data_IF_352359999704
#
_entry.id   IF_352359999704
#
_cell.length_a   1.000
_cell.length_b   1.000
_cell.length_c   1.000
_cell.angle_alpha   90.00
_cell.angle_beta   90.00
_cell.angle_gamma   90.00
#
_symmetry.space_group_name_H-M   'P 1'
#
loop_
_entity.id
_entity.type
_entity.pdbx_description
1 polymer ?
#
# COMPACT_ATOMS: atom_id res chain seq x y z
N UNK A 1 -5.39 -43.31 1.76
CA UNK A 1 -6.24 -41.93 2.89
C UNK A 1 -6.93 -43.23 2.55
N UNK A 2 -8.43 -43.44 3.78
CA UNK A 2 -9.41 -44.65 3.39
C UNK A 2 -10.76 -44.09 2.81
N UNK A 3 -11.46 -44.10 2.14
CA UNK A 3 -12.95 -44.13 1.34
C UNK A 3 -13.61 -42.81 2.32
N UNK A 4 -13.48 -43.27 3.84
CA UNK A 4 -14.25 -42.39 4.62
C UNK A 4 -13.59 -40.97 4.92
N UNK A 5 -12.24 -41.32 5.23
CA UNK A 5 -11.89 -39.79 5.38
C UNK A 5 -11.53 -38.47 3.95
N UNK A 6 -11.40 -38.95 3.04
CA UNK A 6 -12.41 -38.29 1.85
C UNK A 6 -13.50 -37.86 2.02
N UNK A 7 -14.78 -38.34 2.19
CA UNK A 7 -15.90 -38.08 2.00
C UNK A 7 -16.09 -36.90 3.37
N UNK A 8 -15.45 -37.40 4.64
CA UNK A 8 -15.24 -36.49 5.58
C UNK A 8 -15.10 -34.97 5.00
N UNK A 9 -13.82 -35.07 4.57
CA UNK A 9 -13.08 -33.51 4.42
C UNK A 9 -13.81 -32.93 3.49
N UNK A 10 -14.42 -33.90 2.19
CA UNK A 10 -15.65 -32.72 1.57
C UNK A 10 -16.63 -32.57 2.22
N UNK A 11 -17.48 -33.04 3.00
CA UNK A 11 -18.19 -32.55 3.46
C UNK A 11 -18.21 -31.33 4.63
N UNK A 12 -17.04 -31.57 5.32
CA UNK A 12 -16.70 -30.31 5.66
C UNK A 12 -16.43 -29.02 4.95
N UNK A 13 -15.81 -29.05 4.09
CA UNK A 13 -15.15 -28.07 3.37
C UNK A 13 -16.58 -27.57 2.34
N UNK A 14 -17.36 -28.22 1.93
CA UNK A 14 -18.70 -27.99 1.43
C UNK A 14 -19.50 -27.16 2.32
N UNK A 15 -19.84 -27.53 3.57
CA UNK A 15 -20.63 -27.00 4.36
C UNK A 15 -20.11 -26.10 5.00
N UNK A 16 -18.97 -25.63 5.23
CA UNK A 16 -18.49 -24.61 5.73
C UNK A 16 -18.45 -23.38 4.03
N UNK A 17 -18.11 -24.05 3.43
CA UNK A 17 -18.06 -23.01 1.97
C UNK A 17 -19.97 -22.53 1.94
N UNK A 18 -20.44 -23.51 1.75
CA UNK A 18 -22.23 -23.19 1.95
C UNK A 18 -22.56 -22.06 2.71
N UNK A 19 -22.06 -21.98 3.89
CA UNK A 19 -22.10 -21.04 5.10
C UNK A 19 -21.51 -19.53 5.02
N UNK A 20 -20.18 -19.86 4.27
CA UNK A 20 -19.55 -18.34 3.80
C UNK A 20 -20.17 -17.75 2.66
N UNK A 21 -20.59 -18.34 1.79
CA UNK A 21 -21.50 -18.04 0.68
C UNK A 21 -22.74 -17.53 1.07
N UNK A 22 -23.50 -18.45 1.96
CA UNK A 22 -24.71 -17.37 2.43
C UNK A 22 -24.19 -16.18 3.70
N UNK A 23 -23.57 -16.24 4.22
CA UNK A 23 -22.69 -15.31 4.59
C UNK A 23 -22.53 -13.80 3.84
N UNK A 24 -21.72 -14.12 2.68
CA UNK A 24 -21.38 -13.22 2.14
C UNK A 24 -22.01 -12.31 0.94
N UNK A 25 -23.33 -13.56 0.56
CA UNK A 25 -24.61 -12.90 0.75
C UNK A 25 -25.70 -11.35 1.40
N UNK A 26 -25.36 -11.84 2.87
CA UNK A 26 -26.46 -11.06 3.04
C UNK A 26 -25.31 -9.29 2.96
N UNK A 27 -24.39 -9.26 2.29
CA UNK A 27 -23.48 -8.05 2.30
C UNK A 27 -24.18 -7.51 1.04
N UNK A 28 -24.81 -8.26 0.09
CA UNK A 28 -25.62 -7.60 -1.12
C UNK A 28 -24.44 -7.02 -1.91
N UNK A 29 -23.43 -7.34 -1.59
CA UNK A 29 -21.96 -7.08 -2.75
C UNK A 29 -22.45 -7.19 -4.44
N UNK A 30 -22.06 -5.99 -5.48
CA UNK A 30 -22.03 -6.45 -6.47
C UNK A 30 -21.21 -7.65 -7.13
N UNK A 31 -21.32 -8.27 -7.70
CA UNK A 31 -20.92 -9.35 -8.37
C UNK A 31 -19.54 -9.22 -8.94
N UNK A 32 -19.09 -8.07 -9.65
CA UNK A 32 -17.45 -7.25 -9.57
C UNK A 32 -16.96 -7.22 -8.58
N UNK A 33 -17.07 -6.87 -7.56
CA UNK A 33 -16.71 -6.69 -5.65
C UNK A 33 -16.31 -7.76 -5.57
N UNK A 34 -16.85 -9.04 -5.69
CA UNK A 34 -16.64 -10.51 -4.73
C UNK A 34 -15.28 -10.64 -4.63
N UNK A 35 -14.42 -9.81 -5.33
CA UNK A 35 -12.90 -10.31 -5.24
C UNK A 35 -12.48 -9.79 -4.00
N UNK A 36 -13.45 -9.10 -2.99
CA UNK A 36 -12.71 -8.73 -1.98
C UNK A 36 -12.96 -9.81 -0.66
N UNK A 37 -13.74 -10.77 -1.13
CA UNK A 37 -13.90 -12.03 -0.44
C UNK A 37 -12.50 -13.01 -0.67
N UNK A 38 -12.43 -13.44 -0.06
CA UNK A 38 -10.93 -14.59 -0.05
C UNK A 38 -11.61 -16.39 -0.93
N UNK A 39 -13.13 -16.21 -0.61
CA UNK A 39 -13.39 -17.49 -0.47
C UNK A 39 -14.51 -17.25 -2.05
N UNK A 40 -14.32 -16.87 -2.80
CA UNK A 40 -15.58 -16.65 -3.55
C UNK A 40 -15.20 -17.04 -5.04
N UNK A 41 -16.36 -16.67 -5.95
CA UNK A 41 -15.24 -17.15 -7.83
C UNK A 41 -15.02 -18.57 -7.79
N UNK A 42 -13.90 -18.29 -8.51
CA UNK A 42 -13.24 -19.88 -8.51
C UNK A 42 -12.16 -19.43 -7.79
N UNK A 43 -11.78 -19.15 -6.48
CA UNK A 43 -11.10 -19.05 -5.84
C UNK A 43 -10.87 -20.47 -4.66
N UNK A 44 -9.78 -20.88 -4.60
CA UNK A 44 -9.52 -22.10 -3.58
C UNK A 44 -8.88 -21.78 -2.46
N UNK A 45 -9.42 -22.65 -0.76
CA UNK A 45 -8.44 -22.36 0.37
C UNK A 45 -7.97 -23.54 0.29
N UNK A 46 -7.11 -23.65 1.29
CA UNK A 46 -6.65 -24.60 2.46
C UNK A 46 -7.15 -24.45 3.45
N UNK A 47 -7.58 -25.12 4.13
CA UNK A 47 -8.30 -25.17 5.13
C UNK A 47 -7.43 -25.87 6.62
N UNK A 48 -6.91 -24.98 7.68
CA UNK A 48 -6.38 -25.76 8.71
C UNK A 48 -6.89 -26.23 10.15
N UNK A 49 -7.26 -27.44 10.48
CA UNK A 49 -7.60 -27.86 11.94
C UNK A 49 -6.57 -27.88 12.66
N UNK A 50 -6.10 -27.15 13.54
CA UNK A 50 -4.65 -27.56 14.39
C UNK A 50 -5.31 -27.68 15.84
N UNK A 51 -5.41 -29.21 16.20
CA UNK A 51 -5.30 -29.53 17.94
C UNK A 51 -4.22 -29.19 18.40
N UNK A 52 -4.22 -28.25 19.11
CA UNK A 52 -3.38 -27.98 20.53
C UNK A 52 -3.87 -27.71 22.56
N UNK A 53 -2.98 -27.80 22.96
CA UNK A 53 -3.15 -28.47 24.36
C UNK A 53 -4.05 -26.95 24.53
N UNK A 54 -4.88 -27.23 25.94
CA UNK A 54 -5.54 -26.20 26.66
C UNK A 54 -5.52 -26.60 28.38
N UNK A 55 -4.96 -25.65 28.83
CA UNK A 55 -5.36 -26.40 30.26
C UNK A 55 -6.76 -26.04 30.57
N UNK A 56 -8.02 -26.14 30.11
CA UNK A 56 -9.09 -25.88 30.42
C UNK A 56 -9.57 -27.38 30.90
N UNK A 57 -10.34 -27.36 32.02
CA UNK A 57 -10.86 -28.24 32.88
C UNK A 57 -12.14 -28.53 31.80
N UNK A 58 -11.67 -30.39 31.65
CA UNK A 58 -12.85 -30.90 31.44
C UNK A 58 -12.11 -31.27 29.64
N UNK A 59 -11.22 -30.28 29.07
CA UNK A 59 -11.21 -31.02 27.67
C UNK A 59 -9.65 -30.96 27.62
N UNK A 60 -9.13 -31.92 26.29
CA UNK A 60 -7.98 -32.74 26.39
C UNK A 60 -7.07 -31.81 25.22
N UNK A 61 -7.52 -30.66 24.81
CA UNK A 61 -7.31 -30.30 23.49
C UNK A 61 -8.52 -28.74 22.62
N UNK A 62 -7.92 -27.73 22.69
CA UNK A 62 -8.92 -26.53 21.50
C UNK A 62 -8.24 -26.89 20.35
N UNK A 63 -8.66 -26.67 19.52
CA UNK A 63 -8.22 -26.75 17.47
C UNK A 63 -8.35 -25.23 17.29
N UNK A 64 -7.58 -24.89 16.75
CA UNK A 64 -7.80 -23.38 16.26
C UNK A 64 -7.72 -23.81 14.40
N UNK A 65 -8.47 -22.98 13.79
CA UNK A 65 -9.21 -23.25 12.96
C UNK A 65 -8.68 -22.13 11.99
N UNK A 66 -8.23 -21.82 10.57
CA UNK A 66 -7.79 -20.63 9.83
C UNK A 66 -7.31 -21.42 8.63
N UNK A 67 -7.39 -20.56 7.67
CA UNK A 67 -7.76 -20.78 5.66
C UNK A 67 -6.31 -20.15 5.52
N UNK A 68 -5.53 -20.49 4.36
CA UNK A 68 -4.28 -19.55 3.69
C UNK A 68 -4.81 -20.13 1.94
N UNK A 69 -4.85 -18.95 1.52
CA UNK A 69 -4.71 -19.35 -0.45
C UNK A 69 -3.92 -20.44 -0.52
N UNK A 70 -4.89 -21.02 -1.75
CA UNK A 70 -4.55 -22.25 -2.52
C UNK A 70 -3.92 -22.27 -4.18
N UNK A 71 -2.77 -22.49 -4.15
CA UNK A 71 -2.21 -22.46 -5.69
C UNK A 71 -2.99 -23.93 -6.43
N UNK A 72 -4.16 -24.88 -6.12
CA UNK A 72 -4.56 -25.68 -6.45
C UNK A 72 -5.80 -25.78 -6.89
N UNK A 73 -6.51 -26.22 -7.95
CA UNK A 73 -7.99 -26.29 -8.68
C UNK A 73 -8.75 -26.72 -7.38
N UNK A 74 -8.30 -26.88 -6.30
CA UNK A 74 -9.53 -27.82 -5.39
C UNK A 74 -9.34 -27.32 -3.65
N UNK A 75 -10.09 -26.89 -3.27
CA UNK A 75 -10.38 -26.69 -1.82
C UNK A 75 -9.41 -28.14 -0.90
N UNK A 76 -8.82 -27.63 0.18
CA UNK A 76 -8.66 -28.71 0.87
C UNK A 76 -8.45 -28.90 2.18
N UNK A 77 -8.45 -29.27 3.02
CA UNK A 77 -8.75 -29.49 4.67
C UNK A 77 -7.30 -30.14 5.21
N UNK A 78 -6.70 -29.74 6.02
CA UNK A 78 -5.80 -30.19 6.77
C UNK A 78 -5.79 -30.37 8.07
N UNK A 79 -5.49 -31.57 9.21
CA UNK A 79 -5.88 -31.83 10.49
C UNK A 79 -4.48 -32.54 11.01
N UNK A 80 -3.92 -31.43 11.74
CA UNK A 80 -2.71 -31.65 12.46
C UNK A 80 -3.02 -31.54 13.62
N UNK A 81 -2.69 -32.69 14.35
CA UNK A 81 -2.41 -32.66 15.89
C UNK A 81 -1.13 -32.09 16.89
N UNK A 82 -1.18 -31.12 17.25
CA UNK A 82 -0.08 -30.85 17.51
C UNK A 82 0.01 -30.23 19.31
N UNK A 83 -0.91 -31.24 19.86
CA UNK A 83 -1.25 -31.35 21.13
C UNK A 83 0.08 -31.11 22.26
N UNK A 84 1.05 -32.69 22.11
CA UNK A 84 2.19 -32.99 23.01
C UNK A 84 3.10 -32.01 22.80
N UNK A 85 2.84 -31.05 21.81
CA UNK A 85 4.11 -30.30 20.86
C UNK A 85 3.95 -29.15 21.58
N UNK A 86 2.66 -28.61 22.03
CA UNK A 86 1.99 -27.37 23.06
C UNK A 86 1.39 -27.32 24.24
N UNK A 87 1.87 -28.62 24.93
CA UNK A 87 1.48 -28.52 26.64
C UNK A 87 2.86 -27.93 27.00
N UNK A 88 3.01 -26.71 26.85
CA UNK A 88 4.15 -25.32 27.05
C UNK A 88 3.57 -24.26 28.30
N UNK A 89 3.73 -24.28 29.28
CA UNK A 89 3.18 -23.09 30.31
C UNK A 89 3.01 -21.42 29.20
N UNK A 90 4.04 -21.07 28.23
CA UNK A 90 3.61 -20.09 27.87
C UNK A 90 3.31 -20.33 26.60
N UNK A 91 2.57 -21.70 26.32
CA UNK A 91 1.57 -21.54 24.62
C UNK A 91 0.17 -21.67 25.78
N UNK A 92 0.35 -22.43 26.72
CA UNK A 92 -1.34 -22.46 27.37
C UNK A 92 -1.97 -21.50 27.82
N UNK A 93 -0.99 -20.43 28.59
CA UNK A 93 -1.63 -19.19 29.30
C UNK A 93 -1.69 -18.43 28.30
N UNK A 94 -1.36 -18.02 26.59
CA UNK A 94 -1.88 -17.88 25.86
C UNK A 94 -3.64 -17.38 25.83
N UNK A 95 -4.49 -16.45 25.99
CA UNK A 95 -5.54 -16.69 26.05
C UNK A 95 -6.35 -17.23 24.58
N UNK A 96 -7.50 -18.86 24.91
CA UNK A 96 -8.18 -19.32 24.01
C UNK A 96 -8.97 -18.21 22.80
N UNK A 97 -9.39 -17.48 23.49
CA UNK A 97 -9.81 -16.50 22.77
C UNK A 97 -9.06 -15.44 21.75
N UNK A 98 -7.20 -15.65 21.78
CA UNK A 98 -7.18 -15.08 20.92
C UNK A 98 -5.81 -16.28 19.91
N UNK A 99 -6.41 -17.28 18.92
CA UNK A 99 -6.31 -17.76 18.07
C UNK A 99 -5.37 -17.43 17.36
N UNK A 100 -4.83 -16.22 16.67
CA UNK A 100 -3.99 -15.21 16.08
C UNK A 100 -2.60 -15.36 17.18
N UNK A 101 -2.25 -15.22 18.40
CA UNK A 101 -1.71 -15.00 19.28
C UNK A 101 -0.74 -16.35 19.39
N UNK A 102 -1.58 -17.35 19.08
CA UNK A 102 -1.29 -19.02 19.33
C UNK A 102 -0.39 -19.32 18.22
N UNK A 103 -0.81 -19.07 16.94
CA UNK A 103 -0.85 -19.36 15.61
C UNK A 103 1.04 -19.06 15.48
N UNK A 104 1.13 -17.33 15.75
CA UNK A 104 2.07 -16.63 16.22
C UNK A 104 3.12 -17.40 16.93
N UNK A 105 2.90 -18.19 17.90
CA UNK A 105 3.62 -18.91 18.97
C UNK A 105 4.26 -20.07 18.01
N UNK A 106 3.24 -21.02 17.66
CA UNK A 106 3.40 -22.32 16.48
C UNK A 106 4.34 -21.78 15.62
N UNK A 107 4.00 -20.62 15.19
CA UNK A 107 5.63 -20.33 13.88
C UNK A 107 6.43 -19.83 14.20
N UNK A 108 6.84 -19.40 15.44
CA UNK A 108 7.84 -18.94 15.99
C UNK A 108 9.24 -20.14 16.81
N UNK A 109 7.93 -21.46 17.25
CA UNK A 109 8.94 -22.26 17.21
C UNK A 109 8.85 -23.17 16.10
N UNK A 110 8.60 -23.17 14.80
CA UNK A 110 9.13 -24.08 14.22
C UNK A 110 7.76 -24.92 13.59
N UNK A 111 6.62 -25.05 14.73
CA UNK A 111 5.74 -26.06 14.40
C UNK A 111 4.82 -25.82 13.36
N UNK A 112 5.04 -24.79 12.83
CA UNK A 112 4.18 -24.39 11.61
C UNK A 112 5.38 -24.43 10.10
N UNK A 113 4.85 -24.95 8.68
CA UNK A 113 5.77 -24.41 7.89
C UNK A 113 6.02 -23.09 7.45
N UNK A 114 6.91 -22.35 7.72
CA UNK A 114 7.43 -21.04 7.20
C UNK A 114 5.97 -20.46 6.07
N UNK A 115 5.54 -21.20 4.83
CA UNK A 115 5.11 -21.03 4.23
C UNK A 115 2.91 -20.76 4.18
N UNK A 116 3.24 -21.63 5.35
CA UNK A 116 1.85 -21.48 5.87
C UNK A 116 1.76 -19.91 6.79
N UNK A 117 2.66 -19.82 7.16
CA UNK A 117 2.51 -18.04 8.16
C UNK A 117 2.45 -16.73 7.02
N UNK A 118 3.09 -17.05 6.27
CA UNK A 118 3.00 -16.21 5.22
C UNK A 118 1.62 -15.85 4.06
N UNK A 119 0.70 -17.00 4.17
CA UNK A 119 -0.32 -17.33 3.11
C UNK A 119 -1.35 -16.90 3.97
N UNK A 120 -1.50 -16.64 5.19
CA UNK A 120 -3.09 -16.97 6.30
C UNK A 120 -4.04 -15.89 5.83
N UNK A 121 -4.88 -16.50 5.86
CA UNK A 121 -6.00 -15.30 5.27
C UNK A 121 -6.70 -14.76 6.46
N UNK A 122 -6.06 -13.39 7.08
CA UNK A 122 -6.02 -13.38 8.54
C UNK A 122 -7.32 -13.22 9.37
N UNK A 123 -8.13 -12.91 7.84
CA UNK A 123 -9.70 -12.76 9.10
C UNK A 123 -10.23 -14.32 9.30
N UNK A 124 -10.21 -15.42 8.40
CA UNK A 124 -10.36 -16.58 8.73
C UNK A 124 -9.32 -17.17 10.05
N UNK A 125 -8.69 -16.21 10.91
CA UNK A 125 -7.95 -17.52 11.78
C UNK A 125 -8.35 -16.60 13.36
N UNK A 126 -9.54 -15.92 13.43
CA UNK A 126 -10.08 -15.31 14.65
C UNK A 126 -11.33 -16.27 15.24
N UNK A 127 -10.97 -17.54 15.11
CA UNK A 127 -11.68 -18.55 15.31
C UNK A 127 -10.97 -19.56 15.76
N UNK A 128 -11.82 -20.22 17.31
CA UNK A 128 -10.99 -21.59 17.69
C UNK A 128 -12.13 -22.31 18.90
N UNK A 129 -11.75 -23.40 18.63
CA UNK A 129 -13.37 -24.06 19.75
C UNK A 129 -12.75 -25.40 20.23
N UNK A 130 -13.49 -25.72 21.28
CA UNK A 130 -12.70 -26.97 22.65
C UNK A 130 -13.32 -27.76 22.25
N UNK A 131 -14.00 -28.08 21.50
CA UNK A 131 -15.19 -29.58 21.31
C UNK A 131 -14.94 -29.98 19.72
N UNK A 132 -14.61 -31.73 19.74
CA UNK A 132 -14.60 -32.12 18.51
C UNK A 132 -15.44 -31.52 17.58
N UNK A 133 -14.87 -31.19 16.08
CA UNK A 133 -15.74 -30.64 15.03
C UNK A 133 -16.84 -31.71 14.48
N UNK A 134 -16.48 -33.00 14.99
CA UNK A 134 -17.53 -34.21 14.61
C UNK A 134 -18.76 -34.31 15.73
N UNK A 135 -19.04 -33.53 16.56
CA UNK A 135 -20.01 -33.68 17.63
C UNK A 135 -20.83 -32.29 17.62
N UNK A 136 -20.53 -31.70 16.31
CA UNK A 136 -21.40 -29.97 16.95
C UNK A 136 -22.39 -29.20 15.68
N UNK A 137 -22.89 -30.14 14.85
CA UNK A 137 -23.52 -29.93 13.69
C UNK A 137 -23.27 -28.82 12.90
N UNK A 138 -23.95 -27.65 12.33
CA UNK A 138 -23.95 -26.65 11.90
C UNK A 138 -23.77 -25.22 12.39
N UNK A 139 -23.85 -25.48 13.50
CA UNK A 139 -22.93 -24.40 14.54
C UNK A 139 -22.15 -24.10 14.32
N UNK A 140 -21.00 -24.50 14.65
CA UNK A 140 -19.71 -24.58 13.85
C UNK A 140 -19.24 -23.53 12.63
N UNK A 141 -19.95 -24.21 11.62
CA UNK A 141 -19.60 -23.51 10.27
C UNK A 141 -20.15 -22.08 10.32
N UNK A 142 -21.40 -21.99 10.57
CA UNK A 142 -22.11 -20.67 10.67
C UNK A 142 -21.44 -19.61 11.76
N UNK A 143 -21.04 -20.08 12.17
CA UNK A 143 -20.42 -19.38 13.37
C UNK A 143 -18.89 -18.26 12.97
N UNK A 144 -18.35 -19.53 12.00
CA UNK A 144 -16.87 -19.42 11.46
C UNK A 144 -17.45 -18.23 10.56
N UNK A 145 -17.74 -18.83 9.19
CA UNK A 145 -18.42 -18.09 8.18
C UNK A 145 -18.43 -16.72 8.95
N UNK A 146 -19.58 -16.75 10.09
CA UNK A 146 -20.02 -15.45 10.09
C UNK A 146 -18.52 -14.56 10.59
N UNK A 147 -18.14 -14.88 11.57
CA UNK A 147 -16.60 -14.32 11.70
C UNK A 147 -15.79 -13.76 10.83
N UNK A 148 -15.56 -15.17 9.58
CA UNK A 148 -14.32 -14.72 8.46
C UNK A 148 -14.85 -13.27 7.33
N UNK A 149 -16.42 -13.84 7.34
CA UNK A 149 -17.05 -12.47 5.90
C UNK A 149 -17.03 -11.07 6.65
N UNK A 150 -17.32 -11.24 7.75
CA UNK A 150 -17.38 -9.85 8.70
C UNK A 150 -16.56 -9.16 9.09
N UNK A 151 -15.27 -9.79 9.04
CA UNK A 151 -14.17 -9.33 9.02
C UNK A 151 -13.18 -8.87 7.61
N UNK A 152 -13.29 -9.61 6.47
CA UNK A 152 -12.77 -8.98 5.32
C UNK A 152 -14.16 -8.13 4.66
N UNK A 153 -14.97 -8.17 5.13
CA UNK A 153 -15.84 -7.23 4.83
C UNK A 153 -15.50 -5.97 5.58
N UNK A 154 -15.82 -5.65 6.67
CA UNK A 154 -15.13 -4.63 7.67
C UNK A 154 -13.90 -3.92 7.18
N UNK A 155 -12.72 -4.87 6.37
CA UNK A 155 -11.16 -4.36 6.45
C UNK A 155 -11.39 -3.53 4.99
N UNK A 156 -12.69 -4.28 3.89
CA UNK A 156 -12.09 -3.63 3.05
C UNK A 156 -12.93 -2.44 2.64
N UNK A 157 -14.38 -2.43 3.54
CA UNK A 157 -15.05 -1.00 3.80
C UNK A 157 -13.69 -0.10 4.33
N UNK A 158 -13.46 -0.22 5.54
CA UNK A 158 -12.25 0.63 6.08
C UNK A 158 -11.45 1.25 5.03
N UNK A 159 -11.02 0.60 4.12
CA UNK A 159 -9.92 0.95 3.18
C UNK A 159 -10.69 2.40 2.02
N UNK A 160 -11.95 1.62 1.81
CA UNK A 160 -12.66 2.20 0.95
C UNK A 160 -13.39 3.42 1.29
N UNK A 161 -14.10 3.79 2.34
CA UNK A 161 -14.54 4.79 3.13
C UNK A 161 -13.27 6.04 3.71
N UNK A 162 -12.50 5.16 4.73
CA UNK A 162 -11.26 6.13 4.64
C UNK A 162 -10.27 6.06 3.77
N UNK A 163 -10.44 7.84 3.08
CA UNK A 163 -9.29 8.41 2.06
C UNK A 163 -7.92 7.91 3.53
N UNK A 164 -6.68 7.04 2.55
CA UNK A 164 -5.56 7.06 3.23
C UNK A 164 -5.25 8.39 3.56
N UNK A 165 -5.03 8.58 4.95
CA UNK A 165 -4.89 9.57 5.11
C UNK A 165 -3.20 10.46 4.85
N UNK A 166 -3.54 11.54 4.44
CA UNK A 166 -2.22 12.41 3.76
C UNK A 166 -1.76 13.03 4.73
N UNK A 167 -0.85 12.85 5.75
CA UNK A 167 -0.32 13.18 6.92
C UNK A 167 -0.19 14.44 6.15
N UNK A 168 -0.36 15.66 6.81
CA UNK A 168 0.13 16.82 6.17
C UNK A 168 1.50 17.37 7.05
N UNK A 169 2.30 17.88 5.89
CA UNK A 169 3.23 18.76 6.44
C UNK A 169 3.19 20.01 7.38
N UNK A 170 3.10 20.21 8.64
CA UNK A 170 4.18 19.72 9.38
C UNK A 170 4.08 18.68 10.89
N UNK A 171 2.48 17.94 10.65
CA UNK A 171 1.82 17.21 11.36
C UNK A 171 2.77 15.64 11.48
N UNK A 172 3.60 15.29 11.09
CA UNK A 172 4.51 13.81 10.78
C UNK A 172 4.92 14.12 12.49
N UNK A 173 4.85 13.21 13.19
CA UNK A 173 5.23 13.17 14.80
C UNK A 173 6.82 12.98 14.22
N UNK A 174 7.57 13.62 15.74
CA UNK A 174 8.81 13.43 15.64
C UNK A 174 9.46 12.10 15.40
N UNK A 175 9.81 12.48 13.74
CA UNK A 175 10.58 10.63 13.43
C UNK A 175 11.96 11.63 13.29
N UNK A 176 12.57 10.18 13.15
CA UNK A 176 14.29 10.30 12.93
C UNK A 176 14.57 11.47 11.52
N UNK A 177 13.76 11.50 10.71
CA UNK A 177 14.30 11.71 9.24
C UNK A 177 13.77 13.37 9.15
N UNK A 178 13.09 13.75 10.22
CA UNK A 178 12.80 15.25 10.07
C UNK A 178 13.61 15.91 9.80
N UNK A 179 14.48 16.29 10.71
CA UNK A 179 16.23 16.87 10.57
C UNK A 179 15.94 17.15 9.19
N UNK A 180 16.24 16.24 8.15
CA UNK A 180 16.60 16.18 6.96
C UNK A 180 15.53 16.87 5.88
N UNK A 181 14.45 16.81 6.25
CA UNK A 181 13.61 17.54 5.63
C UNK A 181 13.18 19.31 5.78
N UNK A 182 13.47 19.30 7.18
CA UNK A 182 13.50 20.87 7.67
C UNK A 182 14.34 21.72 7.20
N UNK A 183 15.41 20.79 6.80
CA UNK A 183 16.73 21.82 5.66
C UNK A 183 16.35 22.66 4.61
N UNK A 184 15.10 21.49 4.03
CA UNK A 184 14.57 22.41 2.51
C UNK A 184 13.89 23.29 2.86
N UNK A 185 13.08 23.41 3.86
CA UNK A 185 12.39 24.84 4.00
C UNK A 185 10.89 24.68 3.43
N UNK A 186 10.37 23.13 3.14
CA UNK A 186 9.47 22.56 2.12
C UNK A 186 8.22 23.25 3.04
N UNK A 187 7.11 23.89 4.18
CA UNK A 187 6.62 24.55 4.29
C UNK A 187 6.37 25.82 3.70
N UNK A 188 7.81 26.75 3.45
CA UNK A 188 7.44 27.97 2.94
C UNK A 188 7.23 27.84 1.14
N UNK A 189 7.66 26.56 0.66
CA UNK A 189 7.41 26.32 -0.70
C UNK A 189 5.92 25.81 -0.73
N UNK A 190 5.58 24.66 0.17
CA UNK A 190 4.14 24.63 0.07
C UNK A 190 2.89 25.51 0.10
N UNK A 191 3.37 26.27 1.15
CA UNK A 191 2.64 27.42 1.09
C UNK A 191 2.73 28.63 0.11
N UNK A 192 3.51 29.16 -0.17
CA UNK A 192 3.90 29.91 -1.45
C UNK A 192 3.41 29.58 -2.67
N UNK A 193 3.41 28.11 -3.07
CA UNK A 193 3.00 27.21 -4.58
C UNK A 193 2.07 27.64 -4.23
N UNK A 194 0.75 27.43 -2.95
CA UNK A 194 -0.21 27.27 -3.02
C UNK A 194 -1.78 26.00 -4.16
N UNK A 195 -1.11 25.14 -4.18
CA UNK A 195 -1.77 24.02 -5.13
C UNK A 195 -2.07 23.09 -4.52
N UNK A 196 -3.30 22.45 -4.09
CA UNK A 196 -3.48 21.75 -3.23
C UNK A 196 -3.26 20.33 -4.00
N UNK A 197 -3.10 20.09 -4.93
CA UNK A 197 -3.07 18.36 -5.63
C UNK A 197 -0.74 18.78 -5.28
N UNK A 198 -0.20 19.62 -5.83
CA UNK A 198 1.13 19.84 -5.60
C UNK A 198 1.78 18.94 -3.92
N UNK A 199 0.84 19.72 -3.00
CA UNK A 199 0.95 19.70 -1.78
C UNK A 199 0.53 18.47 -1.22
N UNK A 200 -0.62 17.96 -1.82
CA UNK A 200 -0.73 16.40 -1.26
C UNK A 200 -0.11 15.06 -2.09
N UNK A 201 0.26 15.31 -3.19
CA UNK A 201 1.49 14.67 -3.42
C UNK A 201 2.92 14.92 -2.96
N UNK A 202 3.33 15.63 -2.70
CA UNK A 202 4.76 16.25 -1.80
C UNK A 202 4.25 15.51 -0.87
N UNK A 203 3.19 15.77 -0.18
CA UNK A 203 3.17 15.44 1.49
C UNK A 203 3.33 13.55 1.40
N UNK A 204 2.59 13.07 0.39
CA UNK A 204 2.90 11.72 0.43
C UNK A 204 3.97 10.87 0.28
N UNK A 205 5.24 11.91 -0.76
CA UNK A 205 5.73 11.56 -0.91
C UNK A 205 7.03 11.37 0.51
N UNK A 206 6.36 12.54 1.42
CA UNK A 206 7.31 13.10 2.67
C UNK A 206 7.09 11.62 3.63
N UNK A 207 5.81 11.25 3.55
CA UNK A 207 5.64 10.13 4.27
C UNK A 207 6.09 8.87 4.25
N UNK A 208 6.53 8.51 2.98
CA UNK A 208 6.82 7.20 2.11
C UNK A 208 8.70 7.56 2.57
N UNK A 209 9.47 9.02 2.46
CA UNK A 209 10.76 9.13 3.45
C UNK A 209 10.93 8.70 4.43
N UNK A 210 10.13 9.42 5.38
CA UNK A 210 10.14 9.14 6.76
C UNK A 210 9.71 7.92 7.32
N UNK A 211 9.10 6.40 6.51
CA UNK A 211 8.64 5.54 6.64
C UNK A 211 9.94 4.54 6.31
N UNK A 212 10.80 4.96 5.59
CA UNK A 212 11.75 4.29 4.84
C UNK A 212 11.73 3.57 3.18
N UNK A 213 10.08 4.26 3.14
CA UNK A 213 9.94 3.13 1.30
C UNK A 213 10.58 4.26 0.38
N UNK A 214 12.06 4.11 0.24
CA UNK A 214 12.71 4.59 -0.36
C UNK A 214 12.40 4.50 -2.20
N UNK A 215 11.49 3.42 -2.66
CA UNK A 215 11.02 3.04 -3.65
C UNK A 215 9.78 4.30 -4.39
N UNK A 216 8.53 3.73 -3.03
CA UNK A 216 7.49 4.72 -3.46
C UNK A 216 8.12 6.04 -3.58
N UNK A 217 8.69 6.51 -2.12
CA UNK A 217 9.29 7.86 -2.24
C UNK A 217 9.68 8.66 -3.82
N UNK A 218 10.83 7.73 -4.15
CA UNK A 218 11.55 7.78 -5.15
C UNK A 218 11.08 8.48 -6.40
N UNK A 219 10.27 7.39 -6.79
CA UNK A 219 8.65 6.95 -7.87
C UNK A 219 8.05 8.86 -7.74
N UNK A 220 7.29 9.13 -6.75
CA UNK A 220 6.64 10.11 -6.51
C UNK A 220 6.91 11.87 -6.75
N UNK A 221 8.19 11.55 -6.07
CA UNK A 221 9.26 12.95 -6.39
C UNK A 221 9.92 13.26 -7.19
N UNK A 222 9.77 12.29 -8.60
CA UNK A 222 9.86 12.90 -9.79
C UNK A 222 8.65 13.10 -10.68
N UNK A 223 7.38 12.57 -10.18
CA UNK A 223 6.28 13.20 -10.20
C UNK A 223 6.02 15.02 -9.87
N UNK A 224 6.39 14.75 -8.85
CA UNK A 224 6.48 16.30 -8.26
C UNK A 224 7.34 17.17 -8.71
N UNK A 225 8.90 16.73 -9.52
CA UNK A 225 9.57 17.61 -10.26
C UNK A 225 8.96 18.21 -11.43
N UNK A 226 7.97 17.10 -12.08
CA UNK A 226 7.55 17.59 -13.57
C UNK A 226 6.35 18.54 -13.34
N UNK A 227 5.68 18.12 -11.69
CA UNK A 227 4.09 19.22 -11.59
C UNK A 227 4.93 20.72 -10.85
N UNK A 228 5.78 21.15 -10.43
CA UNK A 228 7.03 21.91 -10.05
C UNK A 228 7.56 22.55 -11.54
N UNK A 229 7.67 21.95 -11.88
CA UNK A 229 8.13 22.87 -14.02
C UNK A 229 6.94 23.12 -14.44
N UNK A 230 5.92 22.15 -14.21
CA UNK A 230 4.56 22.38 -15.16
C UNK A 230 3.98 23.66 -14.34
N UNK A 231 3.78 23.94 -12.54
CA UNK A 231 3.23 25.43 -12.30
C UNK A 231 4.30 26.60 -12.79
N UNK A 232 5.70 26.49 -12.57
CA UNK A 232 6.43 27.47 -13.11
C UNK A 232 6.75 27.77 -14.88
N UNK A 233 6.15 27.06 -15.38
CA UNK A 233 5.30 27.13 -16.76
C UNK A 233 3.99 28.04 -16.99
N UNK A 234 3.43 27.42 -16.28
CA UNK A 234 2.09 27.66 -15.90
C UNK A 234 1.75 29.64 -15.59
N UNK A 235 2.82 29.64 -14.62
CA UNK A 235 3.23 31.21 -14.04
C UNK A 235 3.16 32.13 -15.13
N UNK A 236 4.37 31.50 -16.19
CA UNK A 236 5.05 32.59 -17.27
C UNK A 236 3.80 32.74 -18.07
N UNK A 237 3.25 31.88 -18.40
CA UNK A 237 1.98 31.71 -19.49
C UNK A 237 0.88 32.81 -19.35
N UNK A 238 0.50 32.33 -17.67
CA UNK A 238 -0.45 33.33 -17.14
C UNK A 238 0.36 34.95 -16.84
N UNK A 239 1.33 35.30 -16.73
CA UNK A 239 2.16 36.53 -16.68
C UNK A 239 2.04 37.07 -18.00
N UNK A 240 1.58 36.41 -18.91
CA UNK A 240 1.70 36.84 -20.46
C UNK A 240 2.75 36.86 -20.94
N UNK A 241 3.58 36.09 -20.51
CA UNK A 241 5.04 35.56 -21.58
C UNK A 241 4.81 35.34 -23.03
N UNK A 242 5.01 35.85 -24.17
CA UNK A 242 4.94 35.48 -25.22
C UNK A 242 6.64 35.67 -26.11
N UNK A 243 7.25 34.90 -26.67
CA UNK A 243 8.05 34.65 -27.63
C UNK A 243 8.17 35.72 -28.56
N UNK A 244 9.18 35.71 -29.61
CA UNK A 244 9.64 36.75 -30.33
C UNK A 244 8.53 36.58 -31.60
N UNK A 245 7.83 35.26 -31.82
CA UNK A 245 6.62 35.67 -32.68
C UNK A 245 5.44 34.91 -32.11
N UNK A 246 5.00 36.07 -30.99
CA UNK A 246 3.99 36.11 -29.96
C UNK A 246 3.37 34.98 -29.89
N UNK A 247 3.66 33.76 -29.59
CA UNK A 247 3.69 32.81 -29.32
C UNK A 247 3.46 32.09 -27.85
N UNK A 248 2.64 31.44 -26.51
CA UNK A 248 2.87 31.21 -25.48
C UNK A 248 3.82 30.29 -25.24
N UNK A 249 4.21 30.15 -24.08
CA UNK A 249 5.11 29.54 -23.43
C UNK A 249 5.06 27.46 -23.53
N UNK A 250 4.00 27.13 -23.87
CA UNK A 250 3.07 25.88 -24.20
C UNK A 250 3.37 25.65 -25.67
N UNK A 251 3.80 26.54 -26.60
CA UNK A 251 3.33 26.32 -28.34
C UNK A 251 4.49 25.37 -28.50
N UNK A 252 3.67 24.57 -29.11
CA UNK A 252 4.24 23.28 -29.60
C UNK A 252 4.73 21.73 -28.61
N UNK A 253 3.80 22.27 -27.07
CA UNK A 253 4.07 21.24 -25.92
C UNK A 253 2.76 20.15 -26.13
N UNK A 254 3.48 18.92 -26.05
CA UNK A 254 2.19 17.75 -26.36
C UNK A 254 1.42 17.44 -25.55
N UNK A 255 0.49 16.91 -25.65
CA UNK A 255 -0.39 16.03 -24.98
C UNK A 255 -0.34 15.38 -23.93
N UNK A 256 0.57 14.61 -23.57
CA UNK A 256 1.46 13.03 -22.83
C UNK A 256 2.88 13.94 -22.84
N UNK A 257 3.26 15.25 -22.16
CA UNK A 257 4.66 15.67 -22.17
C UNK A 257 5.48 14.29 -21.45
N UNK A 258 7.06 14.69 -22.14
CA UNK A 258 7.92 13.82 -21.10
C UNK A 258 8.43 14.98 -20.65
N UNK A 259 9.52 14.33 -19.56
CA UNK A 259 10.53 15.25 -19.02
C UNK A 259 11.26 15.88 -20.01
N UNK A 260 11.90 15.33 -21.25
CA UNK A 260 12.54 16.20 -22.16
C UNK A 260 12.17 17.14 -22.96
N UNK A 261 10.43 17.14 -22.56
CA UNK A 261 9.49 18.15 -23.20
C UNK A 261 9.70 19.41 -22.36
N UNK A 262 9.64 19.38 -21.27
CA UNK A 262 9.73 20.09 -19.77
C UNK A 262 11.27 21.04 -20.18
N UNK A 263 12.26 20.28 -19.72
CA UNK A 263 13.28 20.45 -19.98
C UNK A 263 14.01 21.43 -21.26
N UNK A 264 13.36 20.89 -22.36
CA UNK A 264 13.19 21.79 -23.82
C UNK A 264 13.00 23.17 -23.74
N UNK A 265 11.80 23.23 -22.75
CA UNK A 265 11.03 24.84 -22.30
C UNK A 265 11.69 25.54 -21.37
N UNK A 266 12.58 25.03 -20.85
CA UNK A 266 13.51 25.60 -19.87
C UNK A 266 14.43 26.19 -20.50
N UNK A 267 14.96 25.44 -21.81
CA UNK A 267 16.28 26.25 -22.34
C UNK A 267 16.10 27.21 -22.95
N UNK A 268 14.49 27.54 -22.74
CA UNK A 268 14.34 28.40 -23.72
C UNK A 268 13.91 29.86 -23.16
N UNK A 269 14.09 31.18 -23.73
CA UNK A 269 13.59 32.43 -22.65
C UNK A 269 11.70 32.19 -22.38
N UNK A 270 11.51 32.41 -21.24
CA UNK A 270 12.51 33.67 -20.34
C UNK A 270 13.33 32.75 -19.56
N UNK A 271 13.19 31.69 -19.29
CA UNK A 271 14.28 30.94 -18.27
C UNK A 271 15.91 30.70 -18.57
N UNK A 272 15.61 30.11 -19.65
CA UNK A 272 16.93 30.19 -20.70
C UNK A 272 17.98 29.76 -19.52
N UNK A 273 17.72 28.26 -19.21
CA UNK A 273 18.59 27.29 -18.41
C UNK A 273 20.14 27.08 -19.33
N UNK A 274 21.05 26.72 -18.68
CA UNK A 274 22.32 26.53 -18.80
C UNK A 274 22.53 25.09 -19.95
N UNK A 275 23.30 24.60 -20.46
CA UNK A 275 23.29 23.08 -20.84
C UNK A 275 23.98 22.30 -19.26
N UNK A 276 24.48 22.48 -18.80
CA UNK A 276 24.66 21.73 -17.55
C UNK A 276 23.51 21.78 -17.15
N UNK A 277 23.07 22.96 -16.40
CA UNK A 277 21.89 22.69 -15.38
C UNK A 277 20.44 21.83 -16.39
N UNK A 278 20.73 21.60 -17.58
CA UNK A 278 19.52 20.81 -18.13
C UNK A 278 20.28 19.50 -18.40
N UNK A 279 21.95 19.01 -18.17
CA UNK A 279 22.17 17.59 -17.64
C UNK A 279 21.26 17.36 -16.00
N UNK A 280 21.96 18.35 -15.47
CA UNK A 280 21.31 17.89 -14.29
C UNK A 280 19.96 17.84 -14.06
N UNK A 281 18.73 18.52 -14.58
CA UNK A 281 17.84 18.10 -14.62
C UNK A 281 17.15 16.86 -15.11
N UNK A 282 17.77 16.49 -16.26
CA UNK A 282 18.35 15.13 -17.25
C UNK A 282 18.32 14.34 -15.88
N UNK A 283 19.48 14.02 -15.51
CA UNK A 283 19.99 12.96 -14.30
C UNK A 283 19.04 12.80 -13.11
N UNK A 284 18.35 14.28 -12.70
CA UNK A 284 17.11 13.67 -11.68
C UNK A 284 16.21 12.96 -12.76
N UNK A 285 15.62 12.87 -13.49
CA UNK A 285 14.74 12.63 -14.64
C UNK A 285 15.34 10.74 -14.55
N UNK A 286 16.08 10.69 -14.96
CA UNK A 286 16.86 8.96 -15.32
C UNK A 286 17.08 8.84 -13.69
N UNK A 287 16.91 8.95 -12.95
CA UNK A 287 17.14 8.51 -11.13
C UNK A 287 15.89 8.24 -10.97
N UNK A 288 14.66 8.56 -11.44
CA UNK A 288 13.34 8.48 -11.70
C UNK A 288 13.05 7.13 -12.30
N UNK A 289 13.21 7.19 -13.59
CA UNK A 289 13.03 6.49 -14.35
C UNK A 289 13.70 5.23 -14.52
N UNK A 290 14.65 4.96 -13.83
CA UNK A 290 15.68 3.57 -13.04
C UNK A 290 14.96 3.20 -11.64
N UNK A 291 13.97 3.99 -11.35
CA UNK A 291 12.90 3.29 -9.93
C UNK A 291 11.80 2.60 -11.15
N UNK A 292 11.37 3.66 -11.51
CA UNK A 292 10.08 2.91 -12.16
C UNK A 292 9.77 2.18 -13.37
N UNK A 293 10.83 1.95 -14.13
CA UNK A 293 10.89 1.28 -15.23
C UNK A 293 11.91 -0.57 -15.09
N UNK A 294 12.79 -0.11 -14.27
CA UNK A 294 13.92 -0.95 -14.44
C UNK A 294 14.43 -1.91 -13.07
N UNK A 295 14.12 -1.36 -12.20
CA UNK A 295 14.73 -1.66 -10.79
C UNK A 295 13.57 -2.10 -9.74
N UNK A 296 12.95 -3.47 -9.82
CA UNK A 296 12.47 -3.60 -8.74
C UNK A 296 12.88 -3.66 -7.36
N UNK A 297 14.35 -3.41 -7.07
CA UNK A 297 15.13 -4.18 -6.61
C UNK A 297 16.17 -3.03 -5.33
N UNK A 298 16.69 -2.31 -5.16
CA UNK A 298 17.34 -0.83 -4.31
C UNK A 298 17.55 0.37 -4.89
N UNK A 299 16.55 0.85 -4.11
CA UNK A 299 16.29 2.32 -4.18
C UNK A 299 16.72 2.48 -2.60
N UNK A 300 17.53 3.80 -2.17
CA UNK A 300 18.15 4.31 -1.49
C UNK A 300 17.87 5.33 -1.22
N UNK A 301 17.81 6.13 0.42
CA UNK A 301 17.87 7.32 1.03
C UNK A 301 18.20 8.44 0.19
N UNK A 302 19.43 8.32 -0.65
CA UNK A 302 20.42 8.80 -1.43
C UNK A 302 20.04 9.54 -3.30
N UNK A 303 18.79 8.37 -3.00
CA UNK A 303 18.48 8.78 -4.50
C UNK A 303 17.20 9.58 -4.17
N UNK A 304 16.66 9.40 -3.14
CA UNK A 304 15.60 10.41 -2.60
C UNK A 304 15.88 11.81 -2.22
N UNK A 305 17.14 12.09 -1.17
CA UNK A 305 18.10 12.78 -0.90
C UNK A 305 18.52 14.05 -2.20
N UNK A 306 19.12 13.00 -3.25
CA UNK A 306 19.26 13.68 -5.18
C UNK A 306 18.37 14.62 -5.56
N UNK A 307 16.95 13.98 -5.48
CA UNK A 307 15.45 14.15 -5.90
C UNK A 307 14.74 15.21 -5.24
N UNK A 308 14.79 15.74 -3.87
CA UNK A 308 14.47 16.39 -2.91
C UNK A 308 15.15 17.50 -2.89
N UNK A 309 16.65 17.13 -3.23
CA UNK A 309 17.79 18.46 -3.66
C UNK A 309 17.17 19.12 -4.72
N UNK A 310 17.01 18.20 -6.35
CA UNK A 310 16.37 18.94 -7.14
C UNK A 310 14.86 19.54 -7.19
N UNK A 311 13.66 19.33 -6.18
CA UNK A 311 12.75 20.00 -6.08
C UNK A 311 13.04 21.15 -5.27
N UNK A 312 14.05 21.61 -4.34
CA UNK A 312 14.16 22.26 -3.73
C UNK A 312 15.16 23.86 -4.52
N UNK A 313 16.07 22.96 -5.39
CA UNK A 313 16.52 23.97 -6.47
C UNK A 313 15.86 24.26 -7.39
N UNK A 314 14.82 23.51 -8.05
CA UNK A 314 14.10 24.05 -9.11
C UNK A 314 12.86 25.11 -8.55
N UNK A 315 12.58 25.32 -6.99
CA UNK A 315 11.79 26.18 -6.69
C UNK A 315 12.62 27.56 -6.17
N UNK A 316 13.26 26.92 -6.18
CA UNK A 316 14.27 28.10 -5.13
C UNK A 316 14.78 29.39 -6.71
N UNK A 317 15.43 28.48 -7.91
CA UNK A 317 15.80 29.48 -8.71
C UNK A 317 14.99 29.97 -9.37
N UNK A 318 13.61 29.11 -9.72
CA UNK A 318 12.81 29.57 -10.92
C UNK A 318 11.46 29.81 -10.61
N UNK A 319 10.93 29.97 -9.14
CA UNK A 319 9.67 29.81 -9.19
C UNK A 319 9.39 31.20 -8.83
N UNK A 320 10.43 31.94 -8.22
CA UNK A 320 10.05 33.49 -7.91
C UNK A 320 10.22 33.98 -9.08
N UNK A 321 10.71 34.00 -10.08
CA UNK A 321 11.63 34.19 -11.37
C UNK A 321 9.73 34.79 -11.79
N UNK A 322 9.05 33.22 -11.72
CA UNK A 322 8.04 32.80 -12.98
C UNK A 322 6.42 33.61 -12.69
N UNK A 323 6.45 34.18 -10.75
CA UNK A 323 5.27 34.89 -10.54
C UNK A 323 5.54 36.12 -10.20
N UNK A 324 6.66 36.55 -10.41
CA UNK A 324 7.21 37.87 -10.34
C UNK A 324 7.29 38.25 -11.87
N UNK A 325 7.39 37.79 -12.87
CA UNK A 325 7.21 38.06 -14.37
C UNK A 325 6.38 39.13 -15.16
N UNK A 326 6.49 39.96 -14.93
CA UNK A 326 5.60 40.93 -16.31
C UNK A 326 6.16 41.19 -17.53
N UNK A 327 5.12 41.18 -18.44
CA UNK A 327 5.29 41.74 -20.05
C UNK A 327 5.74 42.88 -19.76
N UNK A 328 7.13 43.22 -20.40
CA UNK A 328 7.16 44.81 -21.12
C UNK A 328 5.90 44.82 -22.08
N UNK A 329 5.12 45.55 -22.02
CA UNK A 329 4.27 46.43 -22.75
C UNK A 329 5.13 47.05 -23.39
N UNK A 330 4.41 47.50 -24.89
CA UNK A 330 4.94 47.74 -25.79
C UNK A 330 4.88 49.62 -26.39
N UNK A 331 4.59 50.32 -24.71
CA UNK A 331 4.13 51.79 -24.12
C UNK A 331 4.89 52.43 -24.33
N UNK A 332 6.23 51.96 -23.89
CA UNK A 332 7.27 52.90 -23.55
C UNK A 332 8.25 53.09 -24.74
N UNK A 333 8.24 52.63 -25.61
CA UNK A 333 9.14 53.09 -26.91
C UNK A 333 8.26 53.71 -27.85
#
# INVERSE_FOLDING_TARGET
MSNLESNFNDQFINKLHQAYLKRVGIYHVPNDELTRFSWTENKTVTIYAIKVFTAEPGYKFYTIFFATKNSDEKNKLIILDLTNNTEDPKFFRIDDGLPVKKLLWLNSHNLLNKSIGSNIITPSANFSYVKKVEEEGDFLFENWAQKWVDQEYDRTQEAEENSTLVEAFPDFPNTKQRFFIDRYHFKDMLESLNDSQFEDEFNQCLFAYENEKWFLCATGLGSCLEHLMLIILTNYDKNGFRNEKNRGIFHGFPKNPTAQDYVRLFTKNPIKITSRQATFINLLYMARNSVDHHNTGKTQKNLCDLLLDGISDMYNDYYSSSVLYKSTSKEDE
#
